data_IF_398778682116
#
_entry.id   IF_398778682116
#
_cell.length_a   1.000
_cell.length_b   1.000
_cell.length_c   1.000
_cell.angle_alpha   90.00
_cell.angle_beta   90.00
_cell.angle_gamma   90.00
#
_symmetry.space_group_name_H-M   'P 1'
#
loop_
_entity.id
_entity.type
_entity.pdbx_description
1 polymer ?
#
# COMPACT_ATOMS: atom_id res chain seq x y z
N UNK A 1 -58.40 -0.26 23.98
CA UNK A 1 -57.69 -1.73 23.61
C UNK A 1 -56.87 -0.61 21.72
N UNK A 2 -55.88 0.71 21.98
CA UNK A 2 -55.73 1.24 20.75
C UNK A 2 -54.16 1.89 21.16
N UNK A 3 -53.58 1.38 21.69
CA UNK A 3 -52.14 2.08 22.12
C UNK A 3 -51.11 1.06 21.87
N UNK A 4 -51.26 0.05 21.26
CA UNK A 4 -49.77 -1.04 20.93
C UNK A 4 -49.64 -1.44 19.79
N UNK A 5 -50.45 -1.06 18.67
CA UNK A 5 -49.84 -0.90 17.50
C UNK A 5 -48.52 0.61 16.72
N UNK A 6 -48.62 1.53 17.73
CA UNK A 6 -47.68 2.76 17.69
C UNK A 6 -46.27 2.09 18.23
N UNK A 7 -45.80 1.29 18.91
CA UNK A 7 -44.95 0.92 19.39
C UNK A 7 -43.96 -0.11 18.35
N UNK A 8 -44.66 -0.71 17.74
CA UNK A 8 -44.27 -1.64 16.40
C UNK A 8 -43.92 -0.35 15.60
N UNK A 9 -44.54 0.61 15.09
CA UNK A 9 -44.08 1.46 13.60
C UNK A 9 -42.58 1.73 14.14
N UNK A 10 -42.37 2.02 15.22
CA UNK A 10 -41.02 2.81 15.69
C UNK A 10 -39.80 1.74 15.61
N UNK A 11 -40.22 0.70 15.68
CA UNK A 11 -39.29 -0.46 15.66
C UNK A 11 -38.87 -0.74 14.27
N UNK A 12 -40.01 -0.52 13.51
CA UNK A 12 -39.37 -0.41 11.70
C UNK A 12 -38.70 0.72 10.96
N UNK A 13 -38.80 1.58 11.86
CA UNK A 13 -38.55 2.76 11.07
C UNK A 13 -36.80 3.23 11.53
N UNK A 14 -36.58 2.74 12.54
CA UNK A 14 -35.29 2.46 13.13
C UNK A 14 -34.15 1.29 12.55
N UNK A 15 -34.55 0.30 12.30
CA UNK A 15 -34.07 -0.63 11.38
C UNK A 15 -33.35 -0.14 9.60
N UNK A 16 -34.09 0.78 9.00
CA UNK A 16 -33.50 1.54 7.70
C UNK A 16 -32.35 2.15 8.27
N UNK A 17 -32.16 2.63 9.51
CA UNK A 17 -30.48 3.02 9.50
C UNK A 17 -29.22 2.46 10.61
N UNK A 18 -29.53 1.39 10.84
CA UNK A 18 -28.57 0.32 11.38
C UNK A 18 -28.73 -1.07 11.32
N UNK A 19 -27.97 -1.51 9.72
CA UNK A 19 -27.40 -2.93 10.09
C UNK A 19 -28.31 -3.79 9.42
N UNK A 20 -27.79 -4.42 8.14
CA UNK A 20 -27.52 -6.15 7.55
C UNK A 20 -27.21 -5.55 6.46
N UNK A 21 -26.17 -6.09 5.73
CA UNK A 21 -25.74 -7.54 5.93
C UNK A 21 -26.88 -7.95 4.83
N UNK A 22 -26.68 -8.33 3.49
CA UNK A 22 -27.07 -9.48 2.35
C UNK A 22 -26.28 -9.38 1.22
N UNK A 23 -26.05 -10.19 -0.12
CA UNK A 23 -24.63 -10.79 -0.08
C UNK A 23 -24.26 -10.58 -1.72
N UNK A 24 -23.13 -10.83 -1.91
CA UNK A 24 -22.73 -11.30 -2.78
C UNK A 24 -22.85 -10.48 -4.49
N UNK A 25 -23.01 -9.53 -4.14
CA UNK A 25 -23.09 -7.99 -5.55
C UNK A 25 -21.74 -8.20 -5.66
N UNK A 26 -20.69 -8.70 -6.22
CA UNK A 26 -19.48 -7.76 -6.56
C UNK A 26 -19.56 -6.67 -7.62
N UNK A 27 -19.23 -5.40 -6.80
CA UNK A 27 -19.42 -4.27 -7.64
C UNK A 27 -17.96 -4.53 -7.60
N UNK A 28 -18.22 -4.71 -9.28
CA UNK A 28 -16.77 -4.46 -9.84
C UNK A 28 -16.40 -3.40 -9.83
N UNK A 29 -15.60 -2.86 -9.06
CA UNK A 29 -14.72 -1.48 -8.66
C UNK A 29 -14.62 -1.32 -9.90
N UNK A 30 -15.31 -0.07 -10.31
CA UNK A 30 -15.22 0.71 -11.18
C UNK A 30 -13.93 0.97 -11.60
N UNK A 31 -12.95 0.32 -12.74
CA UNK A 31 -11.80 0.14 -13.33
C UNK A 31 -12.15 1.67 -13.53
N UNK A 32 -11.34 2.81 -12.64
CA UNK A 32 -11.03 4.46 -13.17
C UNK A 32 -10.41 3.99 -14.19
N UNK A 33 -10.53 4.24 -15.64
CA UNK A 33 -10.05 4.45 -16.96
C UNK A 33 -9.56 5.86 -16.62
N UNK A 34 -8.91 6.18 -15.58
CA UNK A 34 -8.23 7.29 -15.20
C UNK A 34 -6.98 7.37 -17.12
N UNK A 35 -6.85 7.71 -17.89
CA UNK A 35 -6.16 7.70 -18.95
C UNK A 35 -4.78 8.32 -18.39
N UNK A 36 -3.52 7.75 -19.06
CA UNK A 36 -2.73 6.93 -17.74
C UNK A 36 -1.89 7.95 -17.64
N UNK A 37 -2.17 7.88 -15.79
CA UNK A 37 -1.53 9.06 -15.24
C UNK A 37 -0.64 7.98 -14.68
N UNK A 38 1.01 8.54 -15.18
CA UNK A 38 1.78 7.27 -14.57
C UNK A 38 1.95 6.39 -13.73
N UNK A 39 1.69 7.38 -12.60
CA UNK A 39 1.84 6.96 -11.05
C UNK A 39 0.81 5.63 -10.56
N UNK A 40 -0.38 5.64 -11.39
CA UNK A 40 -1.22 4.40 -11.13
C UNK A 40 -1.34 2.86 -12.09
N UNK A 41 0.34 3.37 -12.61
CA UNK A 41 0.77 1.87 -13.69
C UNK A 41 0.64 0.31 -12.75
N UNK A 42 0.22 0.02 -13.28
CA UNK A 42 0.77 -1.57 -12.38
C UNK A 42 -0.23 -1.75 -10.76
N UNK A 43 -1.30 -0.72 -10.66
CA UNK A 43 -1.82 -0.51 -9.68
C UNK A 43 -3.52 -1.43 -9.70
N UNK A 44 -3.79 -1.64 -8.01
CA UNK A 44 -4.77 -2.42 -8.21
C UNK A 44 -6.11 -1.34 -7.76
N UNK A 45 -5.53 -0.29 -6.56
CA UNK A 45 -6.29 0.49 -6.47
C UNK A 45 -5.47 2.07 -6.38
N UNK A 46 -6.15 3.12 -6.77
CA UNK A 46 -5.28 4.19 -6.89
C UNK A 46 -6.41 5.27 -6.39
N UNK A 47 -5.74 6.64 -6.09
CA UNK A 47 -6.31 7.67 -5.37
C UNK A 47 -5.55 8.89 -6.37
N UNK A 48 -6.10 9.67 -6.60
CA UNK A 48 -5.57 10.99 -6.99
C UNK A 48 -4.73 11.63 -6.46
N UNK A 49 -4.60 11.92 -4.89
CA UNK A 49 -3.97 12.70 -4.38
C UNK A 49 -2.80 11.43 -4.11
N UNK A 50 -2.76 10.29 -3.59
CA UNK A 50 -2.02 9.13 -2.56
C UNK A 50 -1.21 8.75 -3.48
N UNK A 51 -1.20 8.49 -5.14
CA UNK A 51 -1.18 7.48 -6.23
C UNK A 51 -1.99 6.50 -5.91
N UNK A 52 -1.16 5.11 -6.18
CA UNK A 52 -1.34 3.72 -5.81
C UNK A 52 -0.73 3.54 -4.15
N UNK A 53 -2.38 2.53 -4.35
CA UNK A 53 -2.66 2.33 -2.80
C UNK A 53 -2.23 1.05 -2.65
N UNK A 54 -2.62 0.12 -3.72
CA UNK A 54 -2.62 -1.75 -3.65
C UNK A 54 -1.70 -2.09 -5.11
N UNK A 55 -0.56 -2.49 -5.03
CA UNK A 55 0.20 -2.96 -6.12
C UNK A 55 -0.73 -4.48 -6.43
N UNK A 56 -0.29 -4.83 -7.74
CA UNK A 56 -0.27 -6.39 -8.34
C UNK A 56 0.71 -6.78 -7.26
N UNK A 57 0.59 -8.55 -7.23
CA UNK A 57 1.23 -9.17 -6.35
C UNK A 57 2.70 -9.48 -7.18
N UNK A 58 2.88 -9.34 -8.26
CA UNK A 58 4.22 -9.65 -8.62
C UNK A 58 5.46 -8.09 -8.29
N UNK A 59 4.57 -6.94 -8.35
CA UNK A 59 5.37 -5.46 -7.87
C UNK A 59 5.79 -5.33 -6.78
N UNK A 60 6.76 -3.90 -6.71
CA UNK A 60 7.12 -3.81 -5.15
C UNK A 60 6.30 -2.17 -4.97
N UNK A 61 5.10 -1.96 -3.69
CA UNK A 61 5.06 -1.07 -3.46
C UNK A 61 6.35 -0.20 -3.25
N UNK A 62 6.55 1.48 -3.37
CA UNK A 62 7.30 1.83 -3.01
C UNK A 62 6.76 3.69 -2.89
N UNK A 63 7.05 3.90 -1.87
CA UNK A 63 6.35 5.45 -1.09
C UNK A 63 7.27 6.51 -1.81
N UNK A 64 7.10 7.56 -2.58
CA UNK A 64 8.07 8.37 -3.22
C UNK A 64 7.02 9.40 -2.46
N UNK A 65 8.92 10.32 -2.15
CA UNK A 65 7.87 11.79 -1.46
C UNK A 65 8.44 12.34 -2.31
N UNK A 66 7.88 13.93 -2.78
CA UNK A 66 8.11 14.87 -3.24
C UNK A 66 7.94 16.00 -2.79
N UNK A 67 8.55 16.86 -2.06
CA UNK A 67 8.48 18.20 -1.11
C UNK A 67 7.71 17.34 -0.17
N UNK A 68 6.43 18.04 0.14
CA UNK A 68 5.66 17.73 1.43
C UNK A 68 4.87 16.31 0.98
N UNK A 69 4.60 15.98 -0.26
CA UNK A 69 3.29 15.48 -0.55
C UNK A 69 4.36 13.64 -0.65
N UNK A 70 3.60 12.63 -0.44
CA UNK A 70 3.83 11.72 -0.38
C UNK A 70 3.19 10.40 -1.30
N UNK A 71 2.96 9.76 -2.70
CA UNK A 71 2.34 8.90 -2.84
C UNK A 71 3.39 7.25 -3.23
N UNK A 72 1.97 6.27 -3.91
CA UNK A 72 2.92 5.28 -3.97
C UNK A 72 2.84 5.02 -5.12
N UNK A 73 3.76 4.44 -5.69
CA UNK A 73 4.35 3.85 -6.93
C UNK A 73 4.19 2.20 -7.11
N UNK A 74 3.87 1.87 -8.23
CA UNK A 74 4.36 0.55 -8.55
C UNK A 74 5.70 0.15 -9.34
N UNK A 75 6.62 -0.68 -8.85
CA UNK A 75 7.59 -1.01 -9.38
C UNK A 75 7.75 -2.73 -9.45
N UNK A 76 8.86 -2.64 -11.03
CA UNK A 76 9.23 -4.03 -10.72
C UNK A 76 10.15 -4.54 -9.44
N UNK A 77 11.46 -3.07 -9.81
CA UNK A 77 12.62 -3.55 -8.88
C UNK A 77 12.48 -2.10 -7.74
N UNK A 78 13.27 -2.35 -6.59
CA UNK A 78 13.65 -1.15 -5.86
C UNK A 78 14.78 -0.51 -6.35
N UNK A 79 14.46 0.97 -6.17
CA UNK A 79 15.54 1.83 -6.39
C UNK A 79 16.46 1.98 -5.57
N UNK A 80 18.01 2.60 -5.93
CA UNK A 80 19.04 2.55 -5.22
C UNK A 80 18.75 3.16 -3.55
N UNK A 81 19.06 2.63 -2.66
CA UNK A 81 19.02 2.92 -1.34
C UNK A 81 18.04 2.24 -0.97
N UNK A 82 17.29 1.30 -1.67
CA UNK A 82 15.87 0.52 -1.01
C UNK A 82 15.93 -0.95 -1.13
N UNK A 83 15.72 -1.74 -0.58
CA UNK A 83 15.92 -3.13 -0.15
C UNK A 83 14.40 -3.51 -0.86
N UNK A 84 14.07 -4.96 -1.82
CA UNK A 84 12.68 -5.34 -1.72
C UNK A 84 12.22 -5.96 -0.30
N UNK A 85 11.35 -5.80 0.34
CA UNK A 85 10.61 -6.99 1.34
C UNK A 85 9.34 -8.04 0.62
N UNK A 86 9.56 -8.83 0.59
CA UNK A 86 8.31 -9.42 0.12
C UNK A 86 7.52 -10.20 1.51
N UNK A 87 6.39 -9.57 1.59
CA UNK A 87 5.34 -9.41 3.11
C UNK A 87 4.08 -10.54 2.31
N UNK A 88 3.37 -11.07 3.61
CA UNK A 88 2.03 -11.69 3.24
C UNK A 88 1.29 -10.71 2.48
N UNK A 89 1.15 -9.94 3.35
CA UNK A 89 0.01 -8.57 2.79
C UNK A 89 0.59 -8.06 1.48
N UNK A 90 1.91 -7.51 0.92
CA UNK A 90 2.38 -6.88 -0.05
C UNK A 90 3.98 -7.05 -0.32
N UNK A 91 4.29 -6.80 -1.62
CA UNK A 91 5.94 -6.25 -1.46
C UNK A 91 6.17 -5.03 -1.78
N UNK A 92 6.79 -5.26 -0.76
CA UNK A 92 7.13 -3.33 -0.23
C UNK A 92 8.64 -3.03 -0.41
N UNK A 93 9.33 -1.80 -0.49
CA UNK A 93 10.53 -1.12 -1.13
C UNK A 93 10.78 -0.35 0.95
N UNK A 94 11.90 -1.03 1.11
CA UNK A 94 12.04 -0.52 2.25
C UNK A 94 13.81 0.57 2.30
N UNK A 95 14.03 1.43 2.99
CA UNK A 95 15.11 2.18 3.04
C UNK A 95 15.79 1.30 3.56
N UNK A 96 17.40 1.65 3.00
CA UNK A 96 18.14 1.00 3.30
C UNK A 96 18.98 1.79 4.47
N UNK A 97 19.31 1.37 5.66
CA UNK A 97 19.62 2.49 7.03
C UNK A 97 21.17 1.95 7.73
N UNK A 98 21.82 0.91 6.66
CA UNK A 98 23.22 0.41 7.40
C UNK A 98 23.84 1.40 6.94
N UNK A 99 24.95 1.86 8.06
CA UNK A 99 25.64 2.59 7.82
C UNK A 99 26.99 2.47 6.83
N UNK A 100 27.32 3.29 6.20
CA UNK A 100 28.44 3.40 5.21
C UNK A 100 27.68 2.51 3.79
N UNK A 101 27.08 1.95 3.78
CA UNK A 101 26.10 1.13 2.53
C UNK A 101 24.97 1.78 1.06
N UNK A 102 25.69 1.47 0.52
CA UNK A 102 25.46 2.15 -0.83
C UNK A 102 24.18 1.29 -1.41
N UNK A 103 23.95 -0.72 -1.57
CA UNK A 103 23.39 -1.55 -1.80
C UNK A 103 23.03 -2.23 -0.78
N UNK A 104 22.02 -2.67 -0.06
CA UNK A 104 21.51 -3.53 0.79
C UNK A 104 20.14 -4.43 -0.02
N UNK A 105 20.69 -5.85 0.57
CA UNK A 105 20.01 -7.35 0.16
C UNK A 105 18.89 -7.21 0.95
N UNK A 106 19.01 -6.93 2.56
CA UNK A 106 17.73 -7.11 3.73
C UNK A 106 18.25 -5.66 4.34
N UNK A 107 17.74 -5.57 5.64
CA UNK A 107 17.27 -4.80 6.79
C UNK A 107 19.11 -4.76 7.51
N UNK A 108 19.70 -6.14 7.45
CA UNK A 108 20.77 -6.08 8.03
C UNK A 108 21.87 -6.41 7.55
N UNK A 109 21.79 -6.84 6.28
CA UNK A 109 22.98 -7.00 4.78
C UNK A 109 23.17 -6.36 4.03
N UNK A 110 24.17 -5.73 3.85
CA UNK A 110 24.72 -5.09 2.85
C UNK A 110 25.35 -5.74 2.01
N UNK A 111 24.91 -5.57 0.91
CA UNK A 111 26.02 -6.08 -0.49
C UNK A 111 27.29 -5.19 -0.88
N UNK A 112 26.88 -4.03 -0.55
CA UNK A 112 27.97 -2.91 -1.07
C UNK A 112 28.04 -2.03 -0.56
N UNK A 113 29.49 -1.37 -0.04
CA UNK A 113 29.82 -0.70 1.06
C UNK A 113 29.94 0.53 -0.05
N UNK A 114 30.06 1.84 0.51
CA UNK A 114 30.55 2.88 0.01
C UNK A 114 32.14 2.75 -0.30
N UNK A 115 32.31 3.48 -0.97
CA UNK A 115 33.82 3.82 -1.20
C UNK A 115 35.13 3.95 -0.11
N UNK A 116 35.88 3.30 -0.21
CA UNK A 116 36.50 3.94 1.42
C UNK A 116 36.36 2.98 2.42
N UNK A 117 34.99 2.20 2.48
CA UNK A 117 34.96 1.05 3.51
C UNK A 117 34.76 -0.40 2.78
N UNK A 118 35.24 -1.38 3.70
CA UNK A 118 35.24 -2.86 3.58
C UNK A 118 34.03 -3.54 4.05
N UNK A 119 33.63 -4.50 3.66
CA UNK A 119 32.30 -5.10 3.63
C UNK A 119 32.81 -6.16 4.84
N UNK A 120 32.02 -6.31 5.73
CA UNK A 120 32.14 -7.39 6.85
C UNK A 120 30.90 -7.81 7.60
N UNK A 121 30.76 -9.79 7.86
CA UNK A 121 29.13 -9.82 7.92
C UNK A 121 28.31 -9.21 7.88
N UNK A 122 28.44 -8.77 6.45
CA UNK A 122 27.28 -7.77 5.75
C UNK A 122 26.96 -6.23 6.55
N UNK A 123 28.09 -5.43 7.29
CA UNK A 123 28.18 -4.19 7.37
C UNK A 123 29.52 -3.73 6.75
N UNK A 124 29.58 -2.48 6.73
CA UNK A 124 30.53 -1.76 6.70
C UNK A 124 31.57 -1.00 7.34
N UNK A 125 32.85 -1.56 7.59
CA UNK A 125 33.63 -0.26 8.06
C UNK A 125 34.73 0.01 7.39
#
# INVERSE_FOLDING_TARGET
MQFRLFSFALIILNCMDYGHCQPGRWKRSKRANYGPNPICKGCLSCSKDNGCIRCQHKLFFFLRREGMRQYGECLHSCPSGYYGLRTPDMNRCSRCRIENCDSCFSRDFCTKCKTGFYSHRGRCF
#
